data_IF_882618169599
#
_entry.id   IF_882618169599
#
_cell.length_a   1.000
_cell.length_b   1.000
_cell.length_c   1.000
_cell.angle_alpha   90.00
_cell.angle_beta   90.00
_cell.angle_gamma   90.00
#
_symmetry.space_group_name_H-M   'P 1'
#
loop_
_entity.id
_entity.type
_entity.pdbx_description
1 polymer ?
#
# COMPACT_ATOMS: atom_id res chain seq x y z
N UNK A 1 23.35 6.59 -12.14
CA UNK A 1 21.64 6.09 -11.72
C UNK A 1 21.37 7.21 -10.52
N UNK A 2 20.53 7.22 -10.56
CA UNK A 2 19.75 7.76 -9.33
C UNK A 2 18.42 6.89 -8.75
N UNK A 3 18.46 6.72 -7.26
CA UNK A 3 17.00 5.72 -7.17
C UNK A 3 15.54 6.69 -6.89
N UNK A 4 14.29 6.63 -7.37
CA UNK A 4 13.61 7.09 -7.24
C UNK A 4 12.71 6.51 -6.22
N UNK A 5 12.41 7.15 -4.78
CA UNK A 5 11.46 6.82 -3.74
C UNK A 5 10.11 7.49 -3.80
N UNK A 6 9.85 8.25 -4.80
CA UNK A 6 8.89 8.58 -4.75
C UNK A 6 7.88 8.53 -6.31
N UNK A 7 7.86 7.58 -6.47
CA UNK A 7 7.46 7.33 -7.75
C UNK A 7 6.18 5.91 -7.53
N UNK A 8 4.74 6.27 -7.36
CA UNK A 8 3.86 5.37 -6.86
C UNK A 8 3.88 3.95 -7.91
N UNK A 9 3.62 2.93 -6.74
CA UNK A 9 3.60 1.68 -7.54
C UNK A 9 2.24 1.68 -7.60
N UNK A 10 1.77 0.39 -8.47
CA UNK A 10 0.48 -0.24 -9.33
C UNK A 10 0.32 -1.50 -8.93
N UNK A 11 0.14 -2.35 -7.83
CA UNK A 11 -0.35 -3.93 -8.00
C UNK A 11 -1.90 -4.22 -8.25
N UNK A 12 -1.44 -4.70 -9.47
CA UNK A 12 -2.77 -5.21 -10.52
C UNK A 12 -3.05 -6.62 -10.95
N UNK A 13 -3.89 -6.50 -11.34
CA UNK A 13 -4.13 -7.47 -12.95
C UNK A 13 -5.34 -7.20 -13.73
N UNK A 14 -5.09 -7.39 -15.21
CA UNK A 14 -5.90 -7.17 -15.73
C UNK A 14 -6.99 -7.55 -15.97
N UNK A 15 -7.94 -6.88 -16.00
CA UNK A 15 -9.56 -7.10 -16.21
C UNK A 15 -9.86 -8.00 -17.66
N UNK A 16 -9.35 -9.08 -17.29
CA UNK A 16 -10.52 -10.04 -18.48
C UNK A 16 -11.70 -10.00 -18.46
N UNK A 17 -12.61 -10.97 -18.98
CA UNK A 17 -13.52 -11.29 -19.52
C UNK A 17 -14.65 -11.36 -17.96
N UNK A 18 -14.08 -12.59 -17.72
CA UNK A 18 -14.53 -12.91 -16.09
C UNK A 18 -14.33 -12.01 -15.26
N UNK A 19 -13.41 -11.26 -14.82
CA UNK A 19 -13.42 -10.17 -13.43
C UNK A 19 -14.17 -9.19 -14.26
N UNK A 20 -14.28 -8.66 -15.70
CA UNK A 20 -15.49 -7.58 -16.20
C UNK A 20 -16.85 -7.90 -15.85
N UNK A 21 -16.75 -9.45 -15.68
CA UNK A 21 -18.39 -9.76 -15.59
C UNK A 21 -18.88 -9.62 -13.84
N UNK A 22 -17.60 -10.14 -13.50
CA UNK A 22 -17.78 -10.62 -11.88
C UNK A 22 -18.38 -8.90 -11.20
N UNK A 23 -17.14 -7.92 -11.86
CA UNK A 23 -17.39 -6.29 -11.46
C UNK A 23 -18.45 -5.99 -11.72
N UNK A 24 -19.08 -6.42 -12.80
CA UNK A 24 -20.51 -5.76 -13.18
C UNK A 24 -21.31 -6.14 -12.41
N UNK A 25 -21.31 -7.15 -11.52
CA UNK A 25 -22.29 -8.16 -11.31
C UNK A 25 -22.12 -8.07 -9.18
N UNK A 26 -21.23 -6.66 -9.56
CA UNK A 26 -20.93 -6.67 -7.69
C UNK A 26 -21.81 -5.66 -7.17
N UNK A 27 -22.23 -6.47 -5.51
CA UNK A 27 -23.14 -5.79 -5.04
C UNK A 27 -23.28 -4.01 -5.20
N UNK A 28 -24.07 -3.28 -4.76
CA UNK A 28 -23.85 -1.66 -5.24
C UNK A 28 -22.90 -1.23 -3.66
N UNK A 29 -23.07 -2.20 -2.45
CA UNK A 29 -22.15 -1.48 -1.56
C UNK A 29 -20.86 -1.91 -1.61
N UNK A 30 -20.57 -2.91 -2.76
CA UNK A 30 -19.06 -3.49 -3.24
C UNK A 30 -18.37 -2.04 -3.90
N UNK A 31 -18.94 -1.22 -4.76
CA UNK A 31 -18.70 -0.49 -5.49
C UNK A 31 -17.20 -0.05 -4.64
N UNK A 32 -17.37 1.19 -3.79
CA UNK A 32 -16.41 1.53 -2.44
C UNK A 32 -15.15 0.72 -3.09
N UNK A 33 -15.03 -0.66 -3.07
CA UNK A 33 -13.83 -1.47 -2.71
C UNK A 33 -13.07 -1.31 -4.13
N UNK A 34 -13.48 -0.90 -5.15
CA UNK A 34 -12.41 -0.44 -6.40
C UNK A 34 -12.57 0.92 -7.23
N UNK A 35 -13.92 1.55 -6.41
CA UNK A 35 -14.16 3.19 -7.33
C UNK A 35 -13.10 3.89 -7.41
N UNK A 36 -11.91 3.79 -6.43
CA UNK A 36 -10.71 4.35 -6.25
C UNK A 36 -10.85 5.52 -5.36
N UNK A 37 -11.75 5.70 -4.61
CA UNK A 37 -12.26 6.73 -3.80
C UNK A 37 -11.30 6.50 -2.75
N UNK A 38 -10.75 5.61 -2.09
CA UNK A 38 -9.83 5.62 -0.98
C UNK A 38 -8.34 5.10 -1.57
N UNK A 39 -7.29 5.25 -1.41
CA UNK A 39 -5.62 4.62 -1.28
C UNK A 39 -5.75 3.20 -1.05
N UNK A 40 -6.68 2.92 0.47
CA UNK A 40 -6.87 1.74 1.04
C UNK A 40 -7.78 0.90 0.06
N UNK A 41 -8.29 0.94 -1.12
CA UNK A 41 -9.10 -0.09 -1.91
C UNK A 41 -8.33 -0.13 -3.48
N UNK A 42 -9.00 -1.19 -3.94
CA UNK A 42 -9.12 -1.09 -5.44
C UNK A 42 -9.18 0.48 -6.27
N UNK A 43 -8.43 0.92 -7.56
CA UNK A 43 -9.12 1.12 -8.52
C UNK A 43 -9.17 0.36 -9.74
N UNK A 44 -9.67 1.44 -10.86
CA UNK A 44 -9.93 0.62 -12.55
C UNK A 44 -8.74 1.47 -12.65
N UNK A 45 -7.95 1.22 -14.03
CA UNK A 45 -7.08 1.97 -14.11
C UNK A 45 -7.17 1.63 -15.70
N UNK A 46 -7.47 2.80 -16.62
CA UNK A 46 -7.70 2.28 -18.30
C UNK A 46 -6.33 2.75 -18.83
N UNK A 47 -5.87 1.93 -19.78
CA UNK A 47 -4.91 2.28 -20.92
C UNK A 47 -5.61 1.77 -22.22
N UNK A 48 -5.48 2.82 -23.31
CA UNK A 48 -5.80 2.62 -24.09
C UNK A 48 -5.89 1.04 -25.17
N UNK A 49 -4.80 -0.26 -24.85
CA UNK A 49 -4.96 -1.09 -24.81
C UNK A 49 -5.73 -2.26 -24.05
N UNK A 50 -5.72 -2.06 -22.24
CA UNK A 50 -6.12 -2.46 -21.95
C UNK A 50 -6.85 -2.11 -20.48
N UNK A 51 -7.41 -2.66 -19.89
CA UNK A 51 -7.93 -1.85 -18.82
C UNK A 51 -7.53 -3.15 -17.84
N UNK A 52 -7.02 -2.42 -16.16
CA UNK A 52 -6.56 -3.28 -15.35
C UNK A 52 -7.10 -2.78 -13.78
N UNK A 53 -6.96 -3.29 -13.04
CA UNK A 53 -7.83 -3.74 -11.51
C UNK A 53 -6.76 -3.56 -10.22
N UNK A 54 -6.52 -2.78 -9.80
CA UNK A 54 -5.44 -3.11 -8.35
C UNK A 54 -4.79 -1.69 -7.39
N UNK A 55 -4.22 -2.13 -6.34
CA UNK A 55 -4.21 -0.73 -5.27
C UNK A 55 -3.16 0.49 -5.85
N UNK A 56 -2.74 1.25 -5.69
CA UNK A 56 -1.84 2.06 -5.68
C UNK A 56 -1.32 2.14 -4.56
N UNK A 57 0.40 2.15 -4.65
CA UNK A 57 1.03 2.07 -3.52
C UNK A 57 1.86 2.77 -3.73
N UNK A 58 2.83 4.02 -2.29
CA UNK A 58 3.63 4.61 -2.52
C UNK A 58 4.97 4.11 -2.28
N UNK A 59 5.83 4.56 -3.26
CA UNK A 59 7.33 4.24 -3.38
C UNK A 59 8.08 4.38 -2.19
N UNK A 60 9.19 3.57 -2.08
CA UNK A 60 10.04 3.21 -0.92
C UNK A 60 9.32 1.89 -0.05
N UNK A 61 8.24 1.20 -1.07
CA UNK A 61 7.67 0.05 0.20
C UNK A 61 9.48 -1.10 0.19
N UNK A 62 8.95 -1.69 1.39
CA UNK A 62 9.80 -2.91 1.81
C UNK A 62 9.48 -4.32 1.34
N UNK A 63 10.76 -5.16 0.71
CA UNK A 63 10.10 -6.22 0.02
C UNK A 63 9.47 -7.22 0.56
N UNK A 64 9.28 -6.76 2.03
CA UNK A 64 8.21 -8.18 2.94
C UNK A 64 6.83 -7.43 2.98
N UNK A 65 6.67 -6.30 2.88
CA UNK A 65 5.36 -5.95 2.40
C UNK A 65 4.45 -6.02 0.91
N UNK A 66 5.53 -6.51 0.31
CA UNK A 66 4.56 -7.27 -1.19
C UNK A 66 3.93 -7.70 -0.94
N UNK A 67 3.84 -9.31 -0.22
CA UNK A 67 3.01 -10.20 -0.38
C UNK A 67 2.12 -9.62 0.43
N UNK A 68 1.70 -9.16 1.70
CA UNK A 68 0.81 -8.32 2.61
C UNK A 68 -0.14 -7.89 0.99
N UNK A 69 0.68 -6.46 0.24
CA UNK A 69 -0.48 -6.33 -0.19
C UNK A 69 -0.76 -6.68 -0.99
N UNK A 70 -0.15 -8.03 -2.27
CA UNK A 70 -0.68 -8.96 -2.99
C UNK A 70 -2.01 -9.51 -2.12
N UNK A 71 -1.66 -10.05 -1.09
CA UNK A 71 -2.75 -10.88 -0.35
C UNK A 71 -4.38 -10.16 -0.30
N UNK A 72 -3.84 -8.59 0.38
CA UNK A 72 -5.17 -7.76 0.54
C UNK A 72 -5.67 -7.18 -1.37
N UNK A 73 -5.05 -7.01 -2.32
CA UNK A 73 -5.59 -6.65 -3.60
C UNK A 73 -6.43 -7.96 -3.87
N UNK A 74 -5.72 -9.75 -3.57
CA UNK A 74 -6.58 -10.91 -3.97
C UNK A 74 -7.82 -10.89 -3.06
N UNK A 75 -7.28 -10.51 -1.63
CA UNK A 75 -9.09 -10.74 -1.04
C UNK A 75 -10.08 -9.72 -1.19
N UNK A 76 -9.60 -8.66 -1.41
CA UNK A 76 -10.78 -7.81 -2.03
C UNK A 76 -11.33 -8.12 -3.14
N UNK A 77 -10.45 -8.67 -4.67
CA UNK A 77 -10.67 -8.96 -5.65
C UNK A 77 -11.82 -10.20 -5.45
N UNK A 78 -11.92 -11.37 -4.65
CA UNK A 78 -12.78 -12.15 -3.79
C UNK A 78 -13.91 -12.04 -3.68
N UNK A 79 -14.17 -10.67 -2.84
CA UNK A 79 -15.07 -10.29 -2.53
C UNK A 79 -15.65 -9.57 -3.35
N UNK A 80 -15.09 -8.91 -4.03
CA UNK A 80 -16.23 -8.21 -5.22
C UNK A 80 -16.52 -8.64 -6.54
N UNK A 81 -15.32 -9.49 -6.82
CA UNK A 81 -15.61 -10.67 -8.08
C UNK A 81 -15.16 -12.14 -8.17
N UNK A 82 -16.13 -12.81 -6.82
CA UNK A 82 -15.57 -13.94 -6.46
C UNK A 82 -15.86 -14.86 -7.26
N UNK A 83 -16.33 -15.35 -8.64
CA UNK A 83 -16.54 -15.58 -9.72
C UNK A 83 -15.18 -15.77 -10.51
N UNK A 84 -13.99 -14.42 -10.41
CA UNK A 84 -13.16 -14.66 -11.03
C UNK A 84 -12.01 -15.19 -10.12
N UNK A 85 -11.46 -16.61 -10.70
CA UNK A 85 -10.64 -16.79 -9.92
C UNK A 85 -9.13 -16.59 -10.05
N UNK A 86 -8.41 -15.24 -9.21
CA UNK A 86 -6.83 -14.35 -9.69
C UNK A 86 -6.15 -15.67 -8.89
N UNK A 87 -5.00 -16.06 -9.78
CA UNK A 87 -4.12 -16.69 -8.74
C UNK A 87 -2.60 -15.57 -8.78
N UNK A 88 -2.24 -15.26 -7.42
CA UNK A 88 -1.41 -14.29 -6.77
C UNK A 88 -0.50 -13.88 -8.39
N UNK A 89 0.26 -15.03 -8.98
CA UNK A 89 0.86 -14.99 -10.19
C UNK A 89 0.29 -13.69 -11.38
N UNK A 90 -0.79 -13.70 -11.56
CA UNK A 90 -1.39 -12.41 -12.14
C UNK A 90 -1.05 -10.99 -11.50
N UNK A 91 -1.08 -11.05 -10.60
CA UNK A 91 -0.79 -9.40 -9.66
C UNK A 91 0.76 -9.32 -10.36
N UNK A 92 0.95 -8.10 -10.92
CA UNK A 92 1.81 -7.12 -11.27
C UNK A 92 2.07 -5.84 -10.90
N UNK A 93 3.60 -5.59 -10.50
CA UNK A 93 3.76 -4.43 -10.51
C UNK A 93 3.98 -3.59 -11.28
N UNK A 94 3.72 -2.32 -11.16
CA UNK A 94 3.89 -0.67 -12.58
C UNK A 94 4.53 0.08 -11.48
N UNK A 95 5.00 0.91 -12.43
CA UNK A 95 5.10 2.53 -11.67
C UNK A 95 3.89 2.92 -12.61
N UNK A 96 3.70 4.22 -11.78
CA UNK A 96 2.10 4.98 -12.20
C UNK A 96 3.23 6.02 -12.48
N UNK A 97 3.29 6.60 -13.98
CA UNK A 97 4.22 8.21 -14.06
C UNK A 97 2.69 8.86 -14.08
N UNK A 98 3.13 10.21 -13.53
CA UNK A 98 2.21 11.26 -13.00
C UNK A 98 1.13 11.45 -12.16
N UNK A 99 1.70 10.76 -11.21
CA UNK A 99 0.74 10.70 -9.84
C UNK A 99 1.78 10.98 -8.93
N UNK A 100 1.48 12.34 -8.24
CA UNK A 100 2.78 12.55 -7.58
C UNK A 100 1.63 12.23 -6.25
N UNK A 101 2.14 10.95 -5.61
CA UNK A 101 1.40 10.66 -4.12
C UNK A 101 2.46 11.45 -2.99
N UNK A 102 1.35 12.41 -2.25
CA UNK A 102 2.40 12.68 -1.09
C UNK A 102 3.06 12.01 -0.20
N UNK A 103 4.56 12.45 -0.04
CA UNK A 103 5.13 11.88 1.02
C UNK A 103 4.95 12.03 1.85
N UNK A 104 3.96 11.25 2.59
CA UNK A 104 4.10 11.24 4.23
C UNK A 104 5.32 11.02 5.07
N UNK A 105 6.23 11.49 5.07
CA UNK A 105 7.76 10.94 5.94
C UNK A 105 7.65 10.79 6.72
N UNK A 106 7.07 9.40 7.31
CA UNK A 106 7.11 8.49 8.61
C UNK A 106 8.35 8.09 8.60
N UNK A 107 9.80 8.66 8.99
CA UNK A 107 11.11 8.11 8.96
C UNK A 107 10.52 7.92 10.28
N UNK A 108 10.16 6.51 10.78
CA UNK A 108 10.53 6.09 11.94
C UNK A 108 12.70 6.33 11.99
N UNK A 109 12.75 7.15 12.87
CA UNK A 109 14.37 7.29 13.10
C UNK A 109 14.29 7.02 14.22
N UNK A 110 15.05 5.65 14.69
CA UNK A 110 15.68 5.21 16.03
C UNK A 110 16.22 6.68 16.20
N UNK A 111 15.48 7.17 17.13
CA UNK A 111 16.39 7.82 18.34
C UNK A 111 17.18 7.17 19.28
N UNK A 112 18.51 6.89 19.25
CA UNK A 112 19.18 6.45 20.44
C UNK A 112 19.28 7.72 21.21
N UNK A 113 18.36 7.88 22.43
CA UNK A 113 18.15 8.64 23.91
C UNK A 113 19.32 8.68 24.35
N UNK A 114 20.59 9.35 24.50
CA UNK A 114 21.03 9.07 25.52
C UNK A 114 20.51 9.56 26.81
N UNK A 115 20.29 8.74 27.34
CA UNK A 115 20.50 9.50 28.72
C UNK A 115 21.05 10.10 29.66
N UNK A 116 20.75 11.59 29.83
CA UNK A 116 21.56 12.33 30.40
C UNK A 116 21.68 11.72 32.22
N UNK A 117 22.93 11.82 32.64
CA UNK A 117 23.72 11.45 33.52
C UNK A 117 22.86 11.68 34.85
N UNK A 118 22.34 11.35 36.50
CA UNK A 118 21.50 11.23 37.35
C UNK A 118 22.22 12.91 37.78
N UNK A 119 21.44 13.77 38.28
CA UNK A 119 21.88 15.19 39.22
C UNK A 119 22.85 14.47 40.70
N UNK A 120 24.21 14.56 40.17
CA UNK A 120 24.91 14.55 41.92
C UNK A 120 23.88 15.52 43.26
N UNK A 121 22.83 14.47 44.01
CA UNK A 121 22.55 14.89 44.77
C UNK A 121 23.71 15.22 46.37
N UNK A 122 23.99 16.37 46.63
CA UNK A 122 24.79 17.00 47.65
C UNK A 122 24.27 16.88 48.67
N UNK A 123 23.91 16.01 49.44
CA UNK A 123 22.71 16.13 50.67
C UNK A 123 24.58 16.52 51.74
N UNK A 124 24.36 16.64 52.93
CA UNK A 124 24.98 17.58 53.66
C UNK A 124 25.23 16.45 54.72
N UNK A 125 26.56 15.64 54.86
CA UNK A 125 26.79 14.31 55.27
C UNK A 125 27.00 15.20 57.30
N UNK A 126 26.23 14.52 57.85
CA UNK A 126 26.99 15.06 59.81
C UNK A 126 27.81 14.30 59.51
N UNK A 127 28.45 14.50 60.26
CA UNK A 127 29.89 14.23 60.30
C UNK A 127 29.85 14.22 62.19
N UNK A 128 30.15 12.91 62.74
CA UNK A 128 30.09 13.11 64.28
C UNK A 128 30.12 14.35 65.19
#
# INVERSE_FOLDING_TARGET
MKLDKTSALFFGTRIDSKLREGLALSKPGDKKYFDGSSEEFLRVIETPEEKWIGKVIRGGLSVTEVDDIQRNVLSILRRVAPNARIPASQVKIFVIQGVAVAVNQVIDDEGDEEEPPPPVSTGPYISY
#
